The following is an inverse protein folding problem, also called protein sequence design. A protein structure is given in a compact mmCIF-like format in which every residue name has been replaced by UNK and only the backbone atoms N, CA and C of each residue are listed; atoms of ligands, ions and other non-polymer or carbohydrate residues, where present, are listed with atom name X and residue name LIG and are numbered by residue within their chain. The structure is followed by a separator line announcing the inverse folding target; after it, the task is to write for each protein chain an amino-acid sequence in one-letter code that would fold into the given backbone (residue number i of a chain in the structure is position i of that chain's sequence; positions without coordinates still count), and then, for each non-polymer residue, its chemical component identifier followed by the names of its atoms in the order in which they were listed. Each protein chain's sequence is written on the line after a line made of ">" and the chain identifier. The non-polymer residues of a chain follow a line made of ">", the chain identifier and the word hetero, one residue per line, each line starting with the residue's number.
data_IF_450345078420
#
_entry.id   IF_450345078420
#
_cell.length_a   1.000
_cell.length_b   1.000
_cell.length_c   1.000
_cell.angle_alpha   90.00
_cell.angle_beta   90.00
_cell.angle_gamma   90.00
#
_symmetry.space_group_name_H-M   'P 1'
#
loop_
_entity.id
_entity.type
_entity.pdbx_description
1 polymer ?
#
# COMPACT_ATOMS: atom_id res chain seq x y z
N UNK A 1 -1.18 -6.80 -15.82
CA UNK A 1 -0.71 -5.74 -14.96
C UNK A 1 0.76 -5.56 -14.69
N UNK A 2 1.51 -4.31 -14.79
CA UNK A 2 2.79 -4.15 -14.36
C UNK A 2 3.18 -4.70 -12.63
N UNK A 3 3.78 -5.08 -12.68
CA UNK A 3 4.56 -5.64 -11.36
C UNK A 3 4.25 -4.71 -10.29
N UNK A 4 4.41 -3.45 -10.38
CA UNK A 4 4.41 -2.28 -9.37
C UNK A 4 2.64 -2.17 -9.33
N UNK A 5 2.13 -2.38 -10.12
CA UNK A 5 0.32 -2.24 -10.24
C UNK A 5 -0.19 -3.17 -9.35
N UNK A 6 0.38 -4.93 -9.56
CA UNK A 6 0.29 -6.11 -8.51
C UNK A 6 0.75 -6.32 -6.80
N UNK A 7 1.56 -5.17 -6.88
CA UNK A 7 2.43 -4.88 -5.66
C UNK A 7 1.16 -3.81 -4.62
N UNK A 8 0.78 -2.71 -6.06
CA UNK A 8 -0.22 -1.83 -5.09
C UNK A 8 -1.12 -2.20 -5.00
N UNK A 9 -2.22 -3.17 -5.37
CA UNK A 9 -3.19 -3.99 -5.31
C UNK A 9 -3.03 -4.61 -3.74
N UNK A 10 -1.99 -5.74 -4.24
CA UNK A 10 -1.40 -6.33 -2.58
C UNK A 10 -1.56 -5.25 -1.27
N UNK A 11 -0.77 -4.38 -1.75
CA UNK A 11 -0.66 -3.24 0.05
C UNK A 11 -2.13 -2.56 -0.14
N UNK A 12 -2.97 -2.29 -1.29
CA UNK A 12 -4.04 -1.99 -0.82
C UNK A 12 -5.37 -2.51 0.12
N UNK A 13 -4.90 -3.81 -0.46
CA UNK A 13 -5.69 -5.29 0.35
C UNK A 13 -5.11 -5.38 1.88
N UNK A 14 -4.34 -5.89 1.65
CA UNK A 14 -3.44 -5.78 3.21
C UNK A 14 -3.54 -4.52 4.22
N UNK A 15 -3.13 -4.06 3.89
CA UNK A 15 -3.06 -2.55 4.96
C UNK A 15 -4.75 -1.90 4.33
N UNK A 16 -5.67 -2.16 3.99
CA UNK A 16 -7.18 -1.61 3.99
C UNK A 16 -7.38 -1.09 5.41
N UNK A 17 -7.76 0.38 5.86
CA UNK A 17 -7.40 0.82 7.26
C UNK A 17 -8.73 0.07 8.29
N UNK A 18 -9.30 -0.68 8.18
CA UNK A 18 -10.02 -1.84 9.28
C UNK A 18 -8.69 -2.69 9.32
N UNK A 19 -7.84 -3.52 8.28
CA UNK A 19 -7.02 -4.73 8.57
C UNK A 19 -5.95 -3.80 9.79
N UNK A 20 -5.55 -2.83 9.96
CA UNK A 20 -4.99 -2.05 10.89
C UNK A 20 -5.16 -2.79 12.68
N UNK A 21 -6.21 -2.52 12.91
CA UNK A 21 -7.04 -2.82 14.42
C UNK A 21 -6.92 -4.65 14.19
N UNK A 22 -7.15 -5.11 12.95
CA UNK A 22 -7.20 -6.96 12.92
C UNK A 22 -5.46 -7.67 13.03
N UNK A 23 -4.67 -6.51 12.17
CA UNK A 23 -3.11 -7.33 12.28
C UNK A 23 -2.91 -7.01 14.00
N UNK A 24 -3.10 -6.06 14.43
CA UNK A 24 -2.52 -5.77 15.55
C UNK A 24 -3.21 -6.72 16.47
N UNK A 25 -4.61 -7.32 16.51
CA UNK A 25 -4.97 -8.39 17.62
C UNK A 25 -4.85 -9.80 16.93
N UNK A 26 -4.39 -9.79 15.99
CA UNK A 26 -3.91 -11.38 15.36
C UNK A 26 -2.52 -11.41 16.17
N UNK A 27 -1.68 -9.92 15.88
CA UNK A 27 -0.35 -9.84 16.58
C UNK A 27 -0.09 -10.25 18.49
N UNK A 28 -1.08 -9.78 18.95
CA UNK A 28 -1.26 -9.99 20.17
C UNK A 28 -1.38 -11.12 20.88
N UNK A 29 -2.63 -11.99 20.10
CA UNK A 29 -2.53 -13.27 20.16
C UNK A 29 -1.26 -14.22 20.10
N UNK A 30 -0.63 -13.73 19.28
CA UNK A 30 0.94 -14.50 18.96
C UNK A 30 2.00 -13.66 20.23
N UNK A 31 1.37 -13.10 21.26
CA UNK A 31 2.53 -12.81 22.09
C UNK A 31 3.43 -11.59 21.66
N UNK A 32 3.03 -11.08 20.15
CA UNK A 32 4.28 -10.07 19.94
C UNK A 32 3.49 -8.36 20.14
N UNK A 33 4.45 -8.03 21.00
CA UNK A 33 3.85 -6.73 21.57
C UNK A 33 4.60 -6.05 20.54
N UNK A 34 3.54 -5.10 19.58
CA UNK A 34 4.27 -3.88 19.06
C UNK A 34 4.63 -2.64 19.89
N UNK A 35 5.77 -2.34 19.43
CA UNK A 35 6.28 -1.13 20.37
C UNK A 35 5.58 0.18 19.80
N UNK A 36 5.00 0.32 19.07
CA UNK A 36 4.16 1.65 18.41
C UNK A 36 2.78 1.52 18.53
N UNK A 37 2.14 2.67 18.99
CA UNK A 37 1.10 3.17 19.64
C UNK A 37 -0.11 3.05 18.73
N UNK A 38 -1.70 2.34 19.09
CA UNK A 38 -2.48 2.32 18.32
C UNK A 38 -2.72 3.27 17.08
N UNK A 39 -2.79 4.09 17.48
CA UNK A 39 -2.97 5.44 16.29
C UNK A 39 -1.75 5.48 15.64
N UNK A 40 -0.69 5.21 15.60
CA UNK A 40 0.46 5.20 14.59
C UNK A 40 0.24 4.11 14.13
N UNK A 41 0.01 3.30 14.28
CA UNK A 41 0.12 1.75 13.61
C UNK A 41 -1.18 1.99 12.68
N UNK A 42 -2.24 2.41 12.88
CA UNK A 42 -3.47 2.88 12.08
C UNK A 42 -3.28 4.13 10.85
N UNK A 43 -2.36 5.05 11.64
CA UNK A 43 -1.88 5.88 10.57
C UNK A 43 -0.91 5.41 9.24
N UNK A 44 0.14 4.30 10.01
CA UNK A 44 0.81 3.71 9.07
C UNK A 44 -0.25 3.06 7.96
N UNK A 45 -1.36 2.41 8.39
CA UNK A 45 -1.80 1.22 7.60
C UNK A 45 -2.38 2.45 6.70
N UNK A 46 -2.77 3.43 6.48
CA UNK A 46 -3.40 4.52 5.55
C UNK A 46 -2.02 5.05 4.86
N UNK A 47 -1.24 5.15 5.46
CA UNK A 47 0.13 5.88 4.17
C UNK A 47 0.14 4.38 3.55
N UNK A 48 0.74 3.88 4.18
CA UNK A 48 0.93 2.16 3.18
C UNK A 48 -0.54 2.03 2.00
N UNK A 49 -1.64 1.90 2.22
CA UNK A 49 -2.95 1.90 1.60
C UNK A 49 -2.61 2.91 0.44
N UNK A 50 -2.38 4.43 0.92
CA UNK A 50 -2.31 5.75 -0.04
C UNK A 50 -1.22 5.39 -1.51
N UNK A 51 -0.13 4.72 -0.88
CA UNK A 51 0.75 4.28 -1.63
C UNK A 51 1.05 2.93 -2.45
N UNK A 52 0.18 2.25 -2.02
CA UNK A 52 -0.69 1.38 -3.29
C UNK A 52 -1.33 2.01 -4.05
N UNK A 53 -2.49 2.71 -3.36
CA UNK A 53 -3.44 3.49 -4.33
C UNK A 53 -2.53 3.92 -5.56
N UNK A 54 -1.59 4.59 -5.04
CA UNK A 54 -0.42 5.58 -6.13
C UNK A 54 0.19 4.32 -6.94
N UNK A 55 0.57 3.59 -6.89
CA UNK A 55 1.46 2.44 -7.23
C UNK A 55 0.08 1.25 -7.87
N UNK A 56 -0.97 1.53 -7.97
CA UNK A 56 -2.12 1.09 -8.79
C UNK A 56 -2.61 1.61 -9.71
N UNK A 57 -3.14 3.29 -9.42
CA UNK A 57 -3.74 4.04 -10.50
C UNK A 57 -2.92 4.79 -11.34
N UNK A 58 -1.38 5.18 -11.04
CA UNK A 58 -0.24 5.80 -11.70
C UNK A 58 -0.51 5.45 -13.08
N UNK A 59 -0.95 6.64 -14.02
CA UNK A 59 -0.48 5.64 -15.39
C UNK A 59 0.42 5.29 -15.63
N UNK A 60 0.69 4.27 -17.53
CA UNK A 60 1.91 4.60 -17.44
C UNK A 60 2.55 5.64 -18.10
N UNK A 61 3.64 6.59 -17.42
CA UNK A 61 4.27 7.43 -17.77
C UNK A 61 4.99 6.64 -19.49
N UNK A 62 3.95 6.97 -20.32
CA UNK A 62 4.10 6.61 -21.98
C UNK A 62 5.17 8.20 -22.24
N UNK A 63 6.35 7.81 -22.29
CA UNK A 63 7.09 9.13 -22.69
C UNK A 63 6.77 8.70 -24.41
N UNK A 64 5.39 9.10 -25.03
CA UNK A 64 5.50 8.97 -26.30
C UNK A 64 6.62 9.24 -26.93
N UNK A 65 7.61 8.93 -27.86
CA UNK A 65 8.87 9.36 -28.32
C UNK A 65 8.42 10.41 -29.63
N UNK A 66 8.74 11.70 -29.02
CA UNK A 66 9.15 12.62 -30.26
C UNK A 66 10.33 12.39 -31.05
N UNK A 67 9.76 11.89 -31.78
CA UNK A 67 10.54 11.31 -33.21
C UNK A 67 9.39 10.59 -34.11
N UNK A 68 8.37 10.93 -34.47
CA UNK A 68 7.50 11.32 -35.71
C UNK A 68 8.37 12.32 -36.69
N UNK A 69 8.86 12.00 -37.41
CA UNK A 69 9.25 12.86 -38.74
C UNK A 69 10.17 14.26 -38.42
N UNK A 70 11.33 13.68 -38.83
CA UNK A 70 12.06 14.54 -39.90
C UNK A 70 12.47 13.59 -41.22
#
# INVERSE_FOLDING_TARGET
>A
MMIRQRVGILLMIIFLPINGPLIRMILGELNIQMPIGDFYFFALCILIFVIGGFMTFTPKLKFESINKSL
#
